data_IF_130554315791
#
_entry.id   IF_130554315791
#
_cell.length_a   1.000
_cell.length_b   1.000
_cell.length_c   1.000
_cell.angle_alpha   90.00
_cell.angle_beta   90.00
_cell.angle_gamma   90.00
#
_symmetry.space_group_name_H-M   'P 1'
#
loop_
_entity.id
_entity.type
_entity.pdbx_description
1 polymer ?
#
# COMPACT_ATOMS: atom_id res chain seq x y z
N UNK A 1 30.71 -18.16 0.47
CA UNK A 1 29.35 -18.76 1.28
C UNK A 1 29.86 -19.77 1.91
N UNK A 2 29.99 -18.92 3.39
CA UNK A 2 29.73 -19.14 5.07
C UNK A 2 28.26 -19.83 4.90
N UNK A 3 28.70 -21.34 4.92
CA UNK A 3 27.38 -22.16 5.73
C UNK A 3 27.39 -22.15 7.00
N UNK A 4 26.40 -22.02 7.71
CA UNK A 4 25.84 -22.06 8.80
C UNK A 4 26.96 -23.08 9.34
N UNK A 5 27.43 -22.83 10.40
CA UNK A 5 28.65 -23.54 11.30
C UNK A 5 28.28 -24.81 12.65
N UNK A 6 26.87 -23.79 13.20
CA UNK A 6 26.13 -24.53 14.36
C UNK A 6 24.43 -24.20 13.93
N UNK A 7 24.03 -25.08 14.82
CA UNK A 7 22.54 -24.87 14.93
C UNK A 7 22.27 -23.20 15.31
N UNK A 8 21.27 -22.37 15.22
CA UNK A 8 21.25 -20.93 15.70
C UNK A 8 19.59 -20.96 15.81
N UNK A 9 19.49 -20.79 17.16
CA UNK A 9 18.15 -20.41 17.61
C UNK A 9 18.18 -19.11 17.31
N UNK A 10 16.50 -18.53 16.65
CA UNK A 10 16.02 -18.09 16.09
C UNK A 10 14.73 -17.26 17.12
N UNK A 11 14.63 -15.94 17.22
CA UNK A 11 13.80 -15.17 17.95
C UNK A 11 13.12 -15.18 16.94
N UNK A 12 11.54 -15.70 16.95
CA UNK A 12 10.48 -15.61 16.26
C UNK A 12 9.57 -14.62 16.88
N UNK A 13 9.14 -13.08 16.73
CA UNK A 13 7.86 -12.87 17.00
C UNK A 13 6.63 -13.49 16.41
N UNK A 14 5.69 -13.29 17.75
CA UNK A 14 4.14 -13.89 17.76
C UNK A 14 3.86 -12.98 16.55
N UNK A 15 3.05 -13.56 15.08
CA UNK A 15 2.98 -12.81 13.69
C UNK A 15 1.26 -12.03 14.94
N UNK A 16 1.05 -11.83 16.00
CA UNK A 16 0.24 -10.35 16.44
C UNK A 16 0.61 -9.51 16.12
N UNK A 17 -0.55 -8.79 15.28
CA UNK A 17 -0.80 -7.87 14.18
C UNK A 17 0.09 -6.61 14.64
N UNK A 18 1.32 -6.84 15.12
CA UNK A 18 2.24 -5.39 15.55
C UNK A 18 3.78 -5.26 15.15
N UNK A 19 3.82 -4.48 14.83
CA UNK A 19 5.57 -3.66 14.52
C UNK A 19 6.07 -2.83 15.17
N UNK A 20 6.81 -2.81 14.88
CA UNK A 20 7.58 -1.18 16.20
C UNK A 20 8.74 -0.79 14.94
N UNK A 21 8.59 0.55 14.80
CA UNK A 21 9.79 0.98 13.81
C UNK A 21 10.29 2.02 14.06
N UNK A 22 11.98 2.18 13.60
CA UNK A 22 12.57 3.65 14.57
C UNK A 22 11.80 5.22 13.92
N UNK A 23 11.50 6.09 14.37
CA UNK A 23 11.23 7.41 13.78
C UNK A 23 11.74 8.44 13.12
N UNK A 24 11.61 8.76 12.43
CA UNK A 24 12.76 9.95 11.58
C UNK A 24 13.12 10.97 12.82
N UNK A 25 13.59 11.88 12.64
CA UNK A 25 14.31 12.86 13.67
C UNK A 25 13.21 14.02 13.02
N UNK A 26 12.99 14.59 13.44
CA UNK A 26 11.90 15.54 13.60
C UNK A 26 10.09 15.56 13.58
N UNK A 27 9.70 14.57 13.88
CA UNK A 27 8.43 14.21 13.68
C UNK A 27 7.94 13.57 14.91
N UNK A 28 6.22 13.88 14.62
CA UNK A 28 5.72 12.82 15.73
C UNK A 28 4.37 12.35 15.32
N UNK A 29 3.99 11.08 15.79
CA UNK A 29 3.30 10.61 14.75
C UNK A 29 2.20 9.87 16.22
N UNK A 30 0.72 10.65 16.01
CA UNK A 30 -0.29 10.68 16.71
C UNK A 30 -0.72 9.25 17.29
N UNK A 31 -1.31 8.77 18.01
CA UNK A 31 -2.29 7.51 18.09
C UNK A 31 -3.17 7.41 16.67
N UNK A 32 -3.37 6.31 16.14
CA UNK A 32 -4.63 6.25 14.87
C UNK A 32 -4.26 6.78 14.21
N UNK A 33 -3.02 7.60 13.46
CA UNK A 33 -2.21 8.14 12.42
C UNK A 33 -2.21 6.97 11.46
N UNK A 34 -2.04 6.94 10.23
CA UNK A 34 -1.57 6.16 9.48
C UNK A 34 -0.39 6.48 9.22
N UNK A 35 0.69 5.47 9.39
CA UNK A 35 2.28 5.21 9.03
C UNK A 35 2.63 5.10 8.20
N UNK A 36 3.70 6.14 7.96
CA UNK A 36 4.65 5.62 6.28
C UNK A 36 6.02 5.45 6.63
N UNK A 37 6.72 4.15 5.50
CA UNK A 37 7.78 4.13 6.19
C UNK A 37 8.31 4.44 5.04
N UNK A 38 9.38 5.30 5.13
CA UNK A 38 9.98 6.33 3.71
C UNK A 38 11.13 4.84 3.40
N UNK A 39 10.79 4.65 1.92
CA UNK A 39 11.26 4.49 1.49
C UNK A 39 12.96 4.46 0.71
N UNK A 40 13.48 5.65 1.21
CA UNK A 40 14.75 6.25 0.64
C UNK A 40 15.29 6.06 1.99
N UNK A 41 15.14 6.14 3.31
CA UNK A 41 15.75 6.08 4.66
C UNK A 41 15.22 4.82 5.53
N UNK A 42 14.32 4.13 5.54
CA UNK A 42 14.04 3.30 6.44
C UNK A 42 13.36 3.44 7.36
N UNK A 43 12.80 4.98 7.91
CA UNK A 43 12.41 5.68 9.29
C UNK A 43 10.45 5.82 8.80
N UNK A 44 10.36 5.71 9.99
CA UNK A 44 8.61 5.84 10.01
C UNK A 44 8.54 7.07 10.04
N UNK A 45 7.43 7.81 9.80
CA UNK A 45 6.95 9.04 9.66
C UNK A 45 5.74 9.24 9.41
N UNK A 46 4.47 10.39 9.90
CA UNK A 46 3.37 10.07 9.32
C UNK A 46 3.36 9.95 7.74
N UNK A 47 2.36 9.26 7.34
CA UNK A 47 2.46 8.53 6.24
C UNK A 47 2.10 10.19 5.02
N UNK A 48 2.48 9.74 4.08
CA UNK A 48 2.58 10.94 3.19
C UNK A 48 2.50 10.93 1.72
N UNK A 49 1.39 10.99 0.83
CA UNK A 49 1.68 10.68 -0.31
C UNK A 49 1.56 11.57 -1.16
N UNK A 50 2.65 12.42 -2.23
CA UNK A 50 3.00 11.44 -3.33
C UNK A 50 4.31 11.86 -3.40
N UNK A 51 5.08 12.78 -2.64
CA UNK A 51 6.52 13.26 -2.63
C UNK A 51 8.06 12.55 -2.51
N UNK A 52 7.34 11.88 -1.07
CA UNK A 52 8.53 10.03 -1.13
C UNK A 52 7.22 9.45 -1.13
N UNK A 53 7.82 8.19 -1.91
CA UNK A 53 6.94 6.85 -2.08
C UNK A 53 7.18 5.92 -0.51
N UNK A 54 5.88 6.78 0.45
CA UNK A 54 6.09 6.06 1.57
C UNK A 54 5.21 4.57 1.68
N UNK A 55 5.94 3.45 2.01
CA UNK A 55 5.32 2.58 2.16
C UNK A 55 4.41 2.46 3.26
N UNK A 56 2.78 2.26 3.38
CA UNK A 56 2.21 2.25 4.48
C UNK A 56 2.64 0.86 5.28
N UNK A 57 2.74 0.86 6.23
CA UNK A 57 2.92 -0.22 7.43
C UNK A 57 2.09 0.13 8.27
N UNK A 58 0.76 0.27 8.40
CA UNK A 58 -0.43 0.46 9.52
C UNK A 58 -0.51 1.98 10.00
N UNK A 59 -1.73 1.15 11.39
CA UNK A 59 -2.19 2.29 11.97
C UNK A 59 -1.39 2.65 13.45
N UNK A 60 -1.05 4.22 13.73
CA UNK A 60 -0.31 4.01 15.13
C UNK A 60 -1.23 3.35 16.09
N UNK A 61 -0.55 2.86 17.09
CA UNK A 61 -1.32 1.91 18.36
C UNK A 61 -1.00 3.40 19.64
N UNK A 62 -0.15 3.78 19.38
CA UNK A 62 0.15 5.22 20.57
C UNK A 62 1.28 6.20 19.89
N UNK A 63 0.57 7.63 20.59
CA UNK A 63 1.52 8.44 19.84
C UNK A 63 3.27 8.52 20.60
N UNK A 64 4.19 8.81 19.01
CA UNK A 64 5.44 8.54 19.37
C UNK A 64 6.04 9.99 19.12
N UNK A 65 6.56 10.54 19.92
CA UNK A 65 7.23 11.43 19.76
C UNK A 65 8.90 11.70 19.75
N UNK A 66 9.33 11.92 18.54
CA UNK A 66 10.91 12.00 18.29
C UNK A 66 10.99 13.39 17.53
N UNK A 67 10.39 14.30 17.51
CA UNK A 67 10.64 15.59 17.07
C UNK A 67 11.73 16.53 17.61
N UNK A 68 12.64 16.38 18.59
CA UNK A 68 13.74 16.70 19.11
C UNK A 68 14.84 15.56 19.16
N UNK A 69 14.76 14.45 18.56
CA UNK A 69 15.62 13.11 18.70
C UNK A 69 16.09 13.18 17.23
N UNK A 70 17.34 12.80 17.15
CA UNK A 70 17.70 11.60 15.85
C UNK A 70 17.20 11.19 15.76
N UNK A 71 17.60 10.62 14.57
CA UNK A 71 16.56 9.26 13.96
C UNK A 71 16.54 7.97 14.58
N UNK A 72 15.28 7.42 14.64
CA UNK A 72 15.59 5.78 15.47
C UNK A 72 15.45 6.02 16.88
N UNK A 73 16.07 7.27 17.61
CA UNK A 73 15.26 7.05 18.71
C UNK A 73 14.36 6.68 19.58
N UNK A 74 13.26 7.05 19.17
CA UNK A 74 11.83 6.82 19.49
C UNK A 74 11.48 5.67 18.47
N UNK A 75 10.35 5.09 18.90
CA UNK A 75 10.20 3.61 18.42
C UNK A 75 8.72 3.80 18.13
N UNK A 76 7.89 3.94 16.82
CA UNK A 76 6.91 3.44 16.80
C UNK A 76 6.03 2.33 16.54
N UNK A 77 4.96 1.73 17.46
CA UNK A 77 3.98 0.57 17.32
C UNK A 77 3.32 0.84 16.49
N UNK A 78 3.11 0.11 15.48
CA UNK A 78 1.67 0.46 14.57
C UNK A 78 0.63 -1.26 14.52
N UNK A 79 -0.10 -0.93 14.71
CA UNK A 79 -1.13 -2.20 14.46
C UNK A 79 -0.92 -2.45 12.74
N UNK A 80 -0.51 -3.84 11.60
CA UNK A 80 -0.40 -3.78 10.68
C UNK A 80 -1.49 -4.66 9.93
N UNK A 81 -2.42 -4.91 10.71
CA UNK A 81 -4.27 -5.88 10.28
C UNK A 81 -5.12 -5.58 10.98
N UNK A 82 -6.16 -5.31 10.88
CA UNK A 82 -7.23 -5.33 11.59
C UNK A 82 -8.77 -4.56 10.46
N UNK A 83 -9.28 -4.03 11.64
CA UNK A 83 -10.52 -2.89 11.17
C UNK A 83 -10.54 -2.20 11.70
N UNK A 84 -10.36 -0.68 10.71
CA UNK A 84 -10.21 0.76 11.84
C UNK A 84 -11.84 1.50 11.08
N UNK A 85 -12.16 1.74 12.14
CA UNK A 85 -13.22 3.41 11.97
C UNK A 85 -12.68 4.33 10.76
N UNK A 86 -12.96 4.91 9.89
CA UNK A 86 -12.31 6.00 8.75
C UNK A 86 -13.55 6.84 8.39
N UNK A 87 -13.65 8.06 8.42
CA UNK A 87 -14.19 9.16 7.35
C UNK A 87 -13.53 9.07 5.95
N UNK A 88 -14.08 8.39 4.99
CA UNK A 88 -13.70 8.23 3.70
C UNK A 88 -14.08 9.01 2.63
N UNK A 89 -13.58 9.76 1.97
CA UNK A 89 -14.45 10.68 1.40
C UNK A 89 -14.56 9.63 -0.07
N UNK A 90 -16.08 9.72 -0.32
CA UNK A 90 -16.54 8.66 -1.91
C UNK A 90 -16.86 7.84 -0.74
N UNK A 91 -16.73 7.35 0.66
CA UNK A 91 -17.41 5.96 1.25
C UNK A 91 -18.66 6.37 1.53
N UNK A 92 -19.57 7.30 0.84
CA UNK A 92 -20.79 7.94 1.23
C UNK A 92 -22.12 7.29 1.09
N UNK A 93 -22.20 5.54 0.62
CA UNK A 93 -22.93 4.77 0.53
C UNK A 93 -23.18 3.37 1.18
N UNK A 94 -23.90 2.31 1.53
CA UNK A 94 -23.63 1.39 1.24
C UNK A 94 -23.48 0.36 0.41
N UNK A 95 -23.36 0.80 -0.88
CA UNK A 95 -23.12 0.61 -2.17
C UNK A 95 -21.16 0.55 -2.29
N UNK A 96 -20.67 1.40 -1.64
CA UNK A 96 -19.54 1.41 -1.62
C UNK A 96 -18.65 0.25 -0.92
N UNK A 97 -19.37 -0.52 -0.32
CA UNK A 97 -18.46 -1.34 0.51
C UNK A 97 -17.92 -2.35 -0.35
N UNK A 98 -16.83 -2.61 0.24
CA UNK A 98 -15.56 -3.71 -0.76
C UNK A 98 -14.80 -2.63 -1.98
N UNK A 99 -15.42 -1.10 -2.16
CA UNK A 99 -14.41 -0.55 -2.89
C UNK A 99 -13.13 -0.54 -1.86
N UNK A 100 -11.94 -0.08 -2.43
CA UNK A 100 -10.23 0.23 -1.86
C UNK A 100 -10.49 1.42 -1.09
N UNK A 101 -9.82 1.59 -0.58
CA UNK A 101 -9.66 2.99 0.77
C UNK A 101 -7.68 3.40 -0.02
N UNK A 102 -7.93 4.67 -0.16
CA UNK A 102 -6.49 5.38 -0.44
C UNK A 102 -6.54 6.44 0.34
N UNK A 103 -4.95 6.44 0.94
CA UNK A 103 -4.41 7.64 1.59
C UNK A 103 -3.85 9.03 0.37
N UNK A 104 -4.18 9.83 1.02
CA UNK A 104 -2.96 10.96 0.56
C UNK A 104 -1.80 11.60 1.67
N UNK A 105 -2.18 11.60 3.04
CA UNK A 105 -1.69 11.89 3.99
C UNK A 105 -1.74 10.49 4.82
N UNK A 106 -1.36 10.99 6.42
CA UNK A 106 -1.89 10.42 7.66
C UNK A 106 -2.97 9.90 8.24
N UNK A 107 -4.17 11.08 7.74
CA UNK A 107 -5.79 11.38 8.29
C UNK A 107 -6.39 11.65 7.12
N UNK A 108 -6.41 11.73 5.63
CA UNK A 108 -7.36 11.79 4.83
C UNK A 108 -7.18 10.47 3.71
N UNK A 109 -8.60 9.98 4.13
CA UNK A 109 -8.92 8.56 3.02
C UNK A 109 -9.66 9.11 2.30
N UNK A 110 -9.85 8.04 1.05
CA UNK A 110 -10.63 8.29 -0.40
C UNK A 110 -10.57 7.66 -0.88
N UNK A 111 -12.25 6.42 -1.75
CA UNK A 111 -12.04 5.73 -2.40
C UNK A 111 -11.05 5.87 -3.92
N UNK A 112 -11.48 7.31 -4.59
CA UNK A 112 -11.03 7.74 -5.28
C UNK A 112 -9.57 7.28 -5.52
N UNK A 113 -9.05 5.99 -6.86
CA UNK A 113 -8.03 6.22 -7.28
C UNK A 113 -7.36 7.53 -7.71
N UNK A 114 -5.74 7.94 -7.50
CA UNK A 114 -5.60 8.89 -7.94
C UNK A 114 -3.42 8.95 -7.85
N UNK A 115 -2.58 9.29 -8.82
CA UNK A 115 -1.63 9.44 -8.71
C UNK A 115 -0.90 10.19 -7.04
N UNK A 116 0.10 9.41 -6.44
CA UNK A 116 0.32 9.37 -5.29
C UNK A 116 0.03 8.83 -4.33
N UNK A 117 -1.15 8.01 -4.23
CA UNK A 117 -2.16 7.51 -3.55
C UNK A 117 -1.69 6.45 -2.91
N UNK A 118 -1.88 6.35 -1.67
CA UNK A 118 -0.89 5.29 -1.12
C UNK A 118 -2.18 4.30 -0.56
N UNK A 119 -2.56 2.48 -0.66
CA UNK A 119 -3.42 1.96 -0.10
C UNK A 119 -4.03 1.18 0.89
N UNK A 120 -4.75 1.73 1.26
CA UNK A 120 -4.62 1.71 3.02
C UNK A 120 -5.69 -0.26 3.22
N UNK A 121 -6.29 -0.15 2.62
CA UNK A 121 -7.63 -1.17 2.82
C UNK A 121 -9.11 -1.46 1.87
N UNK A 122 -9.59 -1.79 2.42
CA UNK A 122 -11.17 -1.77 1.53
C UNK A 122 -12.54 -1.44 2.87
N UNK A 123 -13.22 -1.27 2.42
CA UNK A 123 -14.31 -0.80 3.38
C UNK A 123 -14.90 -2.04 3.56
N UNK A 124 -15.54 -2.03 4.74
CA UNK A 124 -16.05 -4.06 5.22
C UNK A 124 -17.48 -3.53 5.28
N UNK A 125 -17.54 -2.53 6.05
CA UNK A 125 -18.82 -1.77 6.57
C UNK A 125 -18.88 -0.38 6.39
N UNK A 126 -20.30 0.17 5.87
CA UNK A 126 -20.21 1.19 5.69
C UNK A 126 -20.95 1.78 7.34
N UNK A 127 -21.19 2.71 8.07
CA UNK A 127 -21.74 3.36 9.16
C UNK A 127 -22.65 4.06 9.00
N UNK A 128 -21.92 5.49 9.09
CA UNK A 128 -22.64 6.37 8.18
C UNK A 128 -22.09 7.52 7.57
N UNK A 129 -22.88 8.65 6.89
CA UNK A 129 -22.35 9.50 5.73
C UNK A 129 -20.53 8.93 5.40
N UNK A 130 -19.78 9.68 5.43
CA UNK A 130 -18.69 8.79 5.21
C UNK A 130 -17.50 7.87 6.13
N UNK A 131 -18.29 7.78 7.13
CA UNK A 131 -17.85 6.83 8.37
C UNK A 131 -17.67 5.22 7.57
N UNK A 132 -16.90 4.54 7.57
CA UNK A 132 -16.80 3.50 7.07
C UNK A 132 -15.68 2.23 8.25
N UNK A 133 -16.05 0.80 8.32
CA UNK A 133 -15.18 0.52 8.90
C UNK A 133 -14.09 -0.61 7.66
N UNK A 134 -13.04 0.08 7.75
CA UNK A 134 -12.02 -0.35 6.65
C UNK A 134 -11.47 -1.65 7.37
N UNK A 135 -10.94 -3.13 6.72
CA UNK A 135 -10.22 -3.84 6.49
C UNK A 135 -9.04 -3.27 6.08
N UNK A 136 -8.08 -3.76 6.96
CA UNK A 136 -6.63 -3.20 6.70
C UNK A 136 -5.62 -4.51 6.68
N UNK A 137 -4.64 -4.32 5.75
CA UNK A 137 -3.40 -5.68 5.91
C UNK A 137 -2.26 -4.99 5.17
N UNK A 138 -1.15 -4.53 5.52
CA UNK A 138 -0.14 -4.08 5.11
C UNK A 138 1.01 -5.47 4.50
N UNK A 139 0.45 -6.40 4.15
CA UNK A 139 0.96 -7.50 3.54
C UNK A 139 0.03 -7.51 1.99
N UNK A 140 -1.27 -7.03 2.00
CA UNK A 140 -2.08 -6.90 0.94
C UNK A 140 -1.51 -6.08 0.09
N UNK A 141 -1.24 -6.94 -1.48
CA UNK A 141 -0.52 -5.87 -1.83
C UNK A 141 -1.77 -5.60 -3.18
N UNK A 142 -2.43 -4.42 -3.31
CA UNK A 142 -2.83 -3.89 -3.93
C UNK A 142 -2.76 -3.42 -5.27
N UNK A 143 -2.73 -4.90 -6.32
CA UNK A 143 -1.98 -4.57 -7.62
C UNK A 143 -3.35 -3.57 -8.02
N UNK A 144 -3.43 -2.69 -7.83
CA UNK A 144 -4.22 -1.56 -9.09
C UNK A 144 -4.23 -2.07 -10.03
N UNK A 145 -5.46 -1.59 -10.88
CA UNK A 145 -5.49 -3.06 -12.38
C UNK A 145 -4.55 -2.47 -13.12
N UNK A 146 -3.93 -3.29 -13.49
CA UNK A 146 -2.53 -3.12 -14.71
C UNK A 146 -3.05 -2.53 -15.88
N UNK A 147 -4.61 -2.81 -16.11
CA UNK A 147 -5.03 -2.90 -17.56
C UNK A 147 -6.33 -2.02 -16.87
N UNK A 148 -6.33 -0.72 -16.73
CA UNK A 148 -7.83 0.17 -16.71
C UNK A 148 -8.91 -0.89 -16.56
N UNK A 149 -10.14 -0.54 -16.07
CA UNK A 149 -11.52 -1.22 -16.24
C UNK A 149 -12.04 -0.24 -17.37
N UNK A 150 -12.15 -1.18 -18.38
CA UNK A 150 -12.56 -0.24 -19.92
C UNK A 150 -14.54 0.07 -19.88
N UNK A 151 -14.57 1.56 -18.89
CA UNK A 151 -15.86 1.64 -18.69
C UNK A 151 -16.26 2.66 -19.79
N UNK A 152 -15.87 2.36 -20.88
CA UNK A 152 -15.95 3.42 -22.17
C UNK A 152 -15.84 2.81 -23.53
N UNK A 153 -15.91 1.42 -23.66
CA UNK A 153 -15.50 1.27 -24.84
C UNK A 153 -15.46 1.46 -25.99
N UNK A 154 -13.94 1.57 -26.34
CA UNK A 154 -13.69 1.67 -28.10
C UNK A 154 -12.17 1.48 -28.28
N UNK A 155 -11.24 1.86 -27.46
CA UNK A 155 -9.99 1.77 -27.72
C UNK A 155 -8.76 1.39 -26.57
N UNK A 156 -9.44 0.83 -25.28
CA UNK A 156 -8.46 0.42 -24.56
C UNK A 156 -7.42 -0.89 -24.75
N UNK A 157 -7.90 -2.05 -25.87
CA UNK A 157 -7.20 -3.02 -26.60
C UNK A 157 -6.00 -2.28 -27.60
N UNK A 158 -5.23 -1.12 -27.85
CA UNK A 158 -4.96 -1.01 -28.76
C UNK A 158 -3.09 -1.35 -28.72
N UNK A 159 -2.85 -0.68 -26.90
CA UNK A 159 -1.12 -0.57 -26.55
C UNK A 159 -1.38 -2.71 -26.20
N UNK A 160 -2.27 -2.76 -25.73
CA UNK A 160 -1.95 -4.46 -24.85
C UNK A 160 -1.70 -5.24 -26.98
N UNK A 161 -2.50 -4.72 -27.51
CA UNK A 161 -2.54 -5.55 -29.14
C UNK A 161 -1.14 -5.10 -29.74
N UNK A 162 -0.62 -3.85 -29.42
CA UNK A 162 0.94 -3.47 -29.73
C UNK A 162 1.77 -4.28 -29.05
N UNK A 163 1.86 -4.55 -27.86
CA UNK A 163 2.22 -5.37 -27.20
C UNK A 163 2.55 -6.69 -27.63
N UNK A 164 1.43 -7.53 -27.78
CA UNK A 164 1.42 -8.78 -28.19
C UNK A 164 1.49 -8.56 -29.28
N UNK A 165 2.07 -7.88 -30.23
CA UNK A 165 2.09 -7.90 -32.04
C UNK A 165 3.61 -7.83 -31.81
N UNK A 166 4.34 -6.84 -30.76
CA UNK A 166 5.77 -6.47 -30.91
C UNK A 166 6.08 -7.80 -30.33
N UNK A 167 5.68 -8.91 -29.36
CA UNK A 167 6.07 -10.21 -29.02
C UNK A 167 6.05 -11.13 -30.08
N UNK A 168 5.06 -11.33 -31.09
CA UNK A 168 5.20 -12.19 -32.24
C UNK A 168 5.97 -11.58 -32.88
N UNK A 169 6.27 -10.56 -33.53
CA UNK A 169 7.43 -10.06 -34.54
C UNK A 169 8.42 -10.56 -33.75
N UNK A 170 9.02 -10.39 -32.30
CA UNK A 170 10.29 -10.84 -32.10
C UNK A 170 10.35 -12.39 -32.57
N UNK A 171 9.49 -13.52 -31.77
CA UNK A 171 9.60 -14.68 -31.55
C UNK A 171 9.58 -15.17 -32.61
N UNK A 172 8.61 -14.43 -33.95
CA UNK A 172 8.91 -15.25 -35.79
C UNK A 172 10.34 -15.09 -36.02
N UNK A 173 10.91 -13.70 -35.68
CA UNK A 173 12.20 -13.02 -36.17
C UNK A 173 13.74 -14.18 -35.68
N UNK A 174 13.23 -14.55 -34.25
CA UNK A 174 14.00 -15.70 -33.70
C UNK A 174 13.42 -17.30 -34.44
N UNK A 175 13.03 -17.24 -35.06
CA UNK A 175 12.40 -18.41 -35.60
C UNK A 175 11.76 -19.68 -34.46
N UNK A 176 11.26 -19.16 -33.33
CA UNK A 176 10.77 -19.69 -32.08
C UNK A 176 8.77 -20.44 -32.80
N UNK A 177 8.42 -19.52 -33.09
CA UNK A 177 6.84 -18.90 -33.91
C UNK A 177 6.70 -19.09 -35.06
N UNK A 178 6.13 -19.87 -35.68
CA UNK A 178 5.44 -19.26 -37.37
C UNK A 178 4.18 -19.15 -37.38
N UNK A 179 3.45 -17.94 -37.37
CA UNK A 179 2.09 -18.28 -37.26
C UNK A 179 1.47 -18.68 -38.80
N UNK A 180 0.63 -19.13 -38.62
CA UNK A 180 0.15 -19.88 -39.91
C UNK A 180 -1.06 -18.75 -41.14
N UNK A 181 -0.45 -18.02 -41.89
CA UNK A 181 -1.39 -17.01 -42.22
C UNK A 181 -1.22 -15.82 -42.70
N UNK A 182 0.52 -16.14 -43.67
CA UNK A 182 0.76 -14.85 -44.77
C UNK A 182 0.39 -15.60 -46.50
#
# INVERSE_FOLDING_TARGET
>A
MTTLAADALRSYQPEDSFAQYPVIAGDIIYEGAAVGLQISSGFARPLVGPTDVDRFVGFSTKSANNSLGANGEVKVQVRRRGVVRLTVTGGDGVDKVGLPVFATDDNAFTVTLGVGRTYIGRILEWISGTENFVHFDTTDHHHGAAIADPSGGATVDAEARSAINAIIDRLESAGIVRVAGA
#
